data_IF_349175999468
#
_entry.id   IF_349175999468
#
_cell.length_a   1.000
_cell.length_b   1.000
_cell.length_c   1.000
_cell.angle_alpha   90.00
_cell.angle_beta   90.00
_cell.angle_gamma   90.00
#
_symmetry.space_group_name_H-M   'P 1'
#
loop_
_entity.id
_entity.type
_entity.pdbx_description
1 polymer ?
#
# COMPACT_ATOMS: atom_id res chain seq x y z
N UNK A 1 3.32 -0.95 9.20
CA UNK A 1 2.55 -2.26 8.11
C UNK A 1 2.23 -1.41 6.56
N UNK A 2 1.93 -0.27 6.57
CA UNK A 2 1.54 0.57 5.60
C UNK A 2 3.63 0.12 4.31
N UNK A 3 4.03 0.33 4.73
CA UNK A 3 5.51 0.57 4.47
C UNK A 3 6.01 -0.28 2.93
N UNK A 4 5.05 -1.92 3.78
CA UNK A 4 5.63 -2.67 3.23
C UNK A 4 4.87 -2.66 1.37
N UNK A 5 3.63 -2.01 1.88
CA UNK A 5 3.08 -1.37 0.65
C UNK A 5 3.75 -0.99 -0.56
N UNK A 6 3.76 0.63 0.34
CA UNK A 6 4.86 1.57 -0.62
C UNK A 6 5.73 0.58 -1.23
N UNK A 7 6.82 0.50 -0.25
CA UNK A 7 8.18 -0.55 -0.70
C UNK A 7 7.54 -1.04 -2.01
N UNK A 8 6.64 -2.23 -1.84
CA UNK A 8 6.20 -3.00 -3.28
C UNK A 8 5.44 -2.23 -4.98
N UNK A 9 4.63 -1.29 -4.25
CA UNK A 9 4.33 -0.32 -4.99
C UNK A 9 5.56 0.22 -6.13
N UNK A 10 6.57 0.90 -5.06
CA UNK A 10 7.72 1.44 -5.90
C UNK A 10 8.53 0.31 -6.54
N UNK A 11 9.21 -0.58 -5.64
CA UNK A 11 9.65 -1.53 -6.48
C UNK A 11 8.90 -2.25 -7.84
N UNK A 12 7.59 -2.03 -8.14
CA UNK A 12 6.94 -2.48 -9.30
C UNK A 12 6.68 -1.39 -10.51
N UNK A 13 7.06 -0.38 -10.31
CA UNK A 13 7.48 0.59 -11.51
C UNK A 13 8.82 0.44 -11.19
N UNK A 14 9.53 0.44 -10.56
CA UNK A 14 11.27 0.06 -10.54
C UNK A 14 11.52 -1.40 -11.66
N UNK A 15 10.89 -2.05 -11.55
CA UNK A 15 11.57 -3.25 -12.08
C UNK A 15 10.33 -3.59 -13.39
N UNK A 16 9.80 -2.06 -13.59
CA UNK A 16 8.51 -2.22 -15.07
C UNK A 16 9.22 -1.44 -16.11
N UNK A 17 9.40 0.09 -15.24
CA UNK A 17 9.76 1.16 -16.08
C UNK A 17 11.80 1.51 -15.62
N UNK A 18 12.11 1.54 -14.82
CA UNK A 18 13.84 1.23 -14.43
C UNK A 18 13.59 2.99 -13.53
N UNK A 19 12.10 3.12 -12.74
CA UNK A 19 12.28 4.71 -12.62
C UNK A 19 11.93 4.08 -10.93
N UNK A 20 12.64 5.01 -9.94
CA UNK A 20 11.96 5.51 -8.69
C UNK A 20 10.94 6.41 -8.77
N UNK A 21 10.23 6.03 -7.87
CA UNK A 21 8.79 7.28 -7.79
C UNK A 21 8.82 7.53 -6.08
N UNK A 22 8.39 8.79 -5.91
CA UNK A 22 8.12 9.07 -4.49
C UNK A 22 7.18 7.87 -3.65
N UNK A 23 7.18 8.50 -2.20
CA UNK A 23 6.05 7.63 -1.47
C UNK A 23 4.72 7.86 -1.67
N UNK A 24 4.83 10.12 -2.47
CA UNK A 24 3.40 9.90 -2.52
C UNK A 24 2.93 9.66 -3.77
N UNK A 25 3.84 9.25 -5.32
CA UNK A 25 3.16 8.74 -6.38
C UNK A 25 2.49 7.58 -5.85
N UNK A 26 3.84 6.36 -5.12
CA UNK A 26 2.95 5.30 -4.81
C UNK A 26 1.85 5.11 -4.16
N UNK A 27 1.43 5.90 -4.05
CA UNK A 27 -0.18 6.37 -3.44
C UNK A 27 -1.35 5.75 -4.23
N UNK A 28 -0.98 6.27 -5.36
CA UNK A 28 -1.92 6.20 -6.51
C UNK A 28 -1.16 4.93 -7.38
N UNK A 29 -0.14 4.66 -7.61
CA UNK A 29 0.47 3.15 -8.34
C UNK A 29 -0.56 2.12 -7.04
N UNK A 30 -0.65 2.11 -5.94
CA UNK A 30 -1.41 1.23 -5.10
C UNK A 30 -2.59 1.38 -5.83
N UNK A 31 -3.18 2.30 -5.70
CA UNK A 31 -4.79 2.33 -6.12
C UNK A 31 -5.08 1.49 -7.71
N UNK A 32 -4.04 1.74 -8.48
CA UNK A 32 -3.84 0.98 -9.91
C UNK A 32 -3.36 -0.40 -9.69
N UNK A 33 -2.59 -0.97 -8.52
CA UNK A 33 -2.44 -1.93 -8.22
C UNK A 33 -3.31 -3.02 -7.65
N UNK A 34 -4.41 -2.31 -7.51
CA UNK A 34 -5.51 -3.09 -6.65
C UNK A 34 -5.86 -3.08 -5.06
N UNK A 35 -5.06 -1.87 -4.57
CA UNK A 35 -5.47 -2.20 -3.25
C UNK A 35 -6.38 -1.88 -2.60
N UNK A 36 -6.59 -2.72 -1.25
CA UNK A 36 -8.12 -2.07 -0.80
C UNK A 36 -8.25 -0.71 -0.43
N UNK A 37 -9.43 0.31 -1.15
CA UNK A 37 -9.81 1.72 -0.76
C UNK A 37 -9.56 2.12 0.80
N UNK A 38 -10.65 1.24 1.25
CA UNK A 38 -10.36 1.51 2.85
C UNK A 38 -9.20 1.46 3.44
N UNK A 39 -7.82 0.99 3.33
CA UNK A 39 -6.59 1.08 3.48
C UNK A 39 -5.77 2.11 3.24
N UNK A 40 -6.15 3.21 1.79
CA UNK A 40 -5.51 3.65 0.92
C UNK A 40 -6.33 5.10 1.39
N UNK A 41 -7.87 4.86 1.90
CA UNK A 41 -8.07 5.94 2.67
C UNK A 41 -7.47 6.50 4.09
N UNK A 42 -7.31 5.10 5.02
CA UNK A 42 -6.90 5.40 6.35
C UNK A 42 -5.44 5.59 6.49
N UNK A 43 -4.30 5.21 5.21
CA UNK A 43 -3.11 5.54 4.93
C UNK A 43 -2.90 7.47 4.67
N UNK A 44 -3.97 7.83 3.77
CA UNK A 44 -4.13 8.78 3.71
C UNK A 44 -4.40 9.95 4.57
N UNK A 45 -5.46 9.54 5.85
CA UNK A 45 -5.77 10.25 6.58
C UNK A 45 -4.68 10.34 7.30
N UNK A 46 -3.90 9.32 7.72
CA UNK A 46 -2.56 9.43 8.68
C UNK A 46 -1.72 10.17 8.27
N UNK A 47 -1.71 10.22 7.12
CA UNK A 47 -0.20 10.92 6.20
C UNK A 47 -0.57 12.28 6.24
N UNK A 48 -1.35 12.49 6.03
CA UNK A 48 -1.79 14.25 5.46
C UNK A 48 -3.01 14.52 6.21
N UNK A 49 -3.76 14.09 7.07
CA UNK A 49 -4.90 14.91 7.90
C UNK A 49 -4.49 14.02 9.18
N UNK A 50 -5.83 14.87 9.87
CA UNK A 50 -6.02 14.09 11.21
C UNK A 50 -6.92 13.12 11.54
N UNK A 51 -6.16 11.65 11.82
CA UNK A 51 -6.70 10.11 12.05
C UNK A 51 -7.22 10.13 13.96
N UNK A 52 -8.43 9.98 13.82
CA UNK A 52 -9.04 9.58 14.65
C UNK A 52 -8.17 7.73 15.47
N UNK A 53 -8.26 7.80 16.50
CA UNK A 53 -8.06 6.56 17.57
C UNK A 53 -8.69 5.66 16.44
N UNK A 54 -8.41 4.55 16.12
CA UNK A 54 -9.17 3.26 15.67
C UNK A 54 -9.29 2.14 16.38
N UNK A 55 -10.20 1.95 16.81
CA UNK A 55 -10.60 0.60 17.43
C UNK A 55 -9.57 -0.53 17.18
N UNK A 56 -9.40 -1.72 18.14
CA UNK A 56 -8.54 -2.43 17.47
C UNK A 56 -8.73 -3.70 16.69
N UNK A 57 -9.98 -3.67 16.67
CA UNK A 57 -10.84 -4.95 15.51
C UNK A 57 -10.04 -3.80 13.94
N UNK A 58 -10.50 -2.83 13.82
CA UNK A 58 -10.05 -2.38 12.43
C UNK A 58 -8.68 -1.95 12.46
N UNK A 59 -7.92 -2.34 13.77
CA UNK A 59 -6.29 -2.11 13.45
C UNK A 59 -5.96 -3.18 13.21
N UNK A 60 -6.51 -4.35 13.29
CA UNK A 60 -6.09 -5.81 12.82
C UNK A 60 -6.63 -6.42 11.73
N UNK A 61 -7.78 -5.80 11.41
CA UNK A 61 -8.27 -6.17 9.91
C UNK A 61 -7.45 -5.20 8.80
N UNK A 62 -7.33 -3.74 8.83
CA UNK A 62 -6.31 -3.16 8.53
C UNK A 62 -4.86 -3.85 8.10
N UNK A 63 -3.90 -4.47 9.16
CA UNK A 63 -3.34 -5.32 9.50
C UNK A 63 -3.21 -6.69 8.19
N UNK A 64 -4.34 -7.32 8.46
CA UNK A 64 -4.53 -8.31 7.86
C UNK A 64 -4.64 -7.96 6.00
N UNK A 65 -5.07 -6.94 5.44
CA UNK A 65 -5.74 -6.64 4.52
C UNK A 65 -4.04 -6.05 3.87
N UNK A 66 -3.36 -5.49 4.40
CA UNK A 66 -2.00 -5.05 4.14
C UNK A 66 -1.35 -6.09 3.95
N UNK A 67 -1.27 -7.18 5.16
CA UNK A 67 -0.29 -7.77 4.58
C UNK A 67 -0.64 -9.11 3.27
N UNK A 68 -1.84 -9.17 3.62
CA UNK A 68 -2.66 -9.99 2.27
C UNK A 68 -2.54 -9.43 0.88
N UNK A 69 -2.43 -8.04 0.59
CA UNK A 69 -2.20 -7.39 -0.52
C UNK A 69 -0.74 -7.29 -0.88
N UNK A 70 0.03 -7.16 0.02
CA UNK A 70 1.85 -7.14 0.23
C UNK A 70 2.24 -7.78 -0.34
N UNK A 71 1.90 -9.13 0.13
CA UNK A 71 2.17 -10.84 -0.49
C UNK A 71 1.93 -10.56 -1.57
N UNK A 72 0.78 -10.70 -2.21
CA UNK A 72 0.17 -10.62 -3.42
C UNK A 72 0.57 -10.26 -4.32
N UNK A 73 0.93 -8.82 -4.15
CA UNK A 73 1.50 -7.88 -4.95
C UNK A 73 2.87 -8.32 -5.32
N UNK A 74 3.79 -8.71 -4.31
CA UNK A 74 5.17 -9.13 -4.62
C UNK A 74 5.17 -10.61 -5.59
N UNK A 75 4.34 -10.96 -5.12
CA UNK A 75 3.90 -12.87 -6.23
C UNK A 75 3.90 -12.00 -7.43
N UNK A 76 3.18 -11.21 -7.68
CA UNK A 76 2.13 -10.58 -8.89
C UNK A 76 3.94 -9.86 -9.71
N UNK A 77 4.52 -9.35 -9.12
CA UNK A 77 5.83 -8.48 -9.41
C UNK A 77 6.96 -9.08 -9.15
N UNK A 78 7.16 -10.56 -9.26
CA UNK A 78 8.24 -11.35 -9.45
C UNK A 78 7.89 -12.46 -10.40
N UNK A 79 6.57 -12.71 -10.68
CA UNK A 79 5.90 -13.47 -11.48
C UNK A 79 5.45 -12.99 -13.03
N UNK A 80 6.28 -12.92 -14.24
CA UNK A 80 5.54 -12.28 -14.96
C UNK A 80 4.71 -13.09 -15.70
#
# INVERSE_FOLDING_TARGET
>A
MDLGMLTAARASVTLKDGRLITKGEALDVLAELGAPAEVLADIRVRRYGTPAPLPLARRVERAHLSRTFTRHTIRRVLTP
#
